data_IF_651174701045
#
_entry.id   IF_651174701045
#
_cell.length_a   1.000
_cell.length_b   1.000
_cell.length_c   1.000
_cell.angle_alpha   90.00
_cell.angle_beta   90.00
_cell.angle_gamma   90.00
#
_symmetry.space_group_name_H-M   'P 1'
#
loop_
_entity.id
_entity.type
_entity.pdbx_description
1 polymer ?
#
# COMPACT_ATOMS: atom_id res chain seq x y z
N UNK A 1 6.45 34.43 19.23
CA UNK A 1 5.25 34.89 18.36
C UNK A 1 4.75 32.69 17.72
N UNK A 2 4.79 32.08 18.69
CA UNK A 2 4.17 30.75 18.64
C UNK A 2 2.78 30.36 20.07
N UNK A 3 1.67 31.34 19.08
CA UNK A 3 0.63 31.09 20.44
C UNK A 3 -0.55 30.86 19.60
N UNK A 4 -0.64 29.80 18.80
CA UNK A 4 -1.89 29.03 18.62
C UNK A 4 -2.35 27.14 18.73
N UNK A 5 -2.60 26.56 20.07
CA UNK A 5 -2.50 25.99 20.49
C UNK A 5 -4.63 26.13 20.16
N UNK A 6 -4.50 27.03 19.77
CA UNK A 6 -6.07 27.22 19.79
C UNK A 6 -6.16 27.21 17.59
N UNK A 7 -4.96 27.25 17.39
CA UNK A 7 -5.76 26.91 15.43
C UNK A 7 -5.36 25.51 15.49
N UNK A 8 -4.22 24.86 16.17
CA UNK A 8 -4.10 23.69 16.26
C UNK A 8 -5.30 22.77 16.75
N UNK A 9 -5.79 22.91 17.96
CA UNK A 9 -7.24 22.20 18.01
C UNK A 9 -8.00 22.78 17.30
N UNK A 10 -8.49 23.62 16.82
CA UNK A 10 -9.23 23.50 15.55
C UNK A 10 -9.25 23.04 14.66
N UNK A 11 -7.72 22.67 13.90
CA UNK A 11 -7.38 22.00 12.49
C UNK A 11 -7.82 20.90 13.25
N UNK A 12 -7.42 20.20 14.49
CA UNK A 12 -7.61 19.11 14.65
C UNK A 12 -8.99 18.24 14.86
N UNK A 13 -9.53 19.24 15.45
CA UNK A 13 -11.09 19.04 14.99
C UNK A 13 -12.23 18.95 14.27
N UNK A 14 -11.30 19.56 13.24
CA UNK A 14 -12.16 19.75 11.52
C UNK A 14 -11.98 18.93 11.22
N UNK A 15 -10.33 18.15 10.98
CA UNK A 15 -10.22 16.73 10.40
C UNK A 15 -10.66 15.77 11.46
N UNK A 16 -10.61 15.70 12.42
CA UNK A 16 -11.48 14.34 13.21
C UNK A 16 -13.18 14.43 12.41
N UNK A 17 -13.37 15.81 12.65
CA UNK A 17 -14.59 15.65 11.68
C UNK A 17 -14.96 15.11 10.88
N UNK A 18 -13.96 15.43 9.85
CA UNK A 18 -13.97 15.48 8.25
C UNK A 18 -14.05 13.55 8.13
N UNK A 19 -12.75 12.91 9.19
CA UNK A 19 -12.48 11.39 9.22
C UNK A 19 -13.42 10.75 9.50
N UNK A 20 -14.45 11.42 10.54
CA UNK A 20 -15.60 10.67 11.30
C UNK A 20 -17.04 10.81 10.07
N UNK A 21 -16.99 11.26 9.21
CA UNK A 21 -17.98 11.52 8.65
C UNK A 21 -17.58 10.62 7.02
N UNK A 22 -16.10 10.26 6.92
CA UNK A 22 -16.00 9.28 5.64
C UNK A 22 -16.22 7.99 6.52
N UNK A 23 -15.57 7.73 7.95
CA UNK A 23 -15.79 6.66 8.28
C UNK A 23 -17.10 6.40 8.34
N UNK A 24 -18.05 7.48 8.73
CA UNK A 24 -19.48 6.53 8.88
C UNK A 24 -19.95 6.68 7.41
N UNK A 25 -19.53 6.90 6.29
CA UNK A 25 -19.87 6.54 4.75
C UNK A 25 -19.18 4.93 4.59
N UNK A 26 -18.18 4.33 5.35
CA UNK A 26 -17.58 3.34 5.01
C UNK A 26 -17.86 2.16 5.92
N UNK A 27 -18.21 2.57 7.47
CA UNK A 27 -18.62 1.76 8.55
C UNK A 27 -19.90 2.69 9.07
N UNK A 28 -21.02 2.70 9.03
CA UNK A 28 -22.01 3.56 9.89
C UNK A 28 -22.50 3.28 10.98
N UNK A 29 -21.82 2.31 11.64
CA UNK A 29 -22.47 1.49 13.10
C UNK A 29 -21.75 1.70 14.17
N UNK A 30 -20.28 2.44 14.61
CA UNK A 30 -19.56 2.69 15.28
C UNK A 30 -19.63 4.14 15.60
N UNK A 31 -19.90 4.54 16.79
CA UNK A 31 -20.47 5.50 17.43
C UNK A 31 -19.50 6.71 17.01
N UNK A 32 -18.01 6.62 18.10
CA UNK A 32 -17.07 7.22 18.07
C UNK A 32 -15.56 6.44 17.21
N UNK A 33 -15.45 6.57 16.36
CA UNK A 33 -13.94 5.79 15.50
C UNK A 33 -12.75 6.42 16.40
N UNK A 34 -12.58 7.47 16.25
CA UNK A 34 -11.54 8.57 16.66
C UNK A 34 -11.60 9.09 17.84
N UNK A 35 -11.18 8.74 18.97
CA UNK A 35 -11.28 9.89 20.20
C UNK A 35 -10.22 10.56 20.01
N UNK A 36 -10.49 11.67 19.97
CA UNK A 36 -9.31 12.95 20.40
C UNK A 36 -7.92 12.87 20.85
N UNK A 37 -7.59 12.19 22.01
CA UNK A 37 -6.83 11.54 22.46
C UNK A 37 -5.77 10.76 21.94
N UNK A 38 -6.30 9.91 20.80
CA UNK A 38 -5.86 8.77 19.88
C UNK A 38 -5.61 9.79 19.17
N UNK A 39 -6.08 10.69 18.20
CA UNK A 39 -5.55 11.62 17.25
C UNK A 39 -4.59 12.45 17.48
N UNK A 40 -4.08 12.91 18.79
CA UNK A 40 -3.27 13.76 19.54
C UNK A 40 -1.83 12.78 19.52
N UNK A 41 -2.18 11.33 20.04
CA UNK A 41 -0.78 10.50 20.14
C UNK A 41 -0.44 10.28 18.83
N UNK A 42 -1.72 9.80 17.73
CA UNK A 42 -1.06 9.74 16.41
C UNK A 42 0.13 10.61 16.06
N UNK A 43 -0.57 11.89 16.24
CA UNK A 43 0.11 13.34 15.69
C UNK A 43 2.08 13.74 16.62
N UNK A 44 1.66 13.38 17.68
CA UNK A 44 2.96 13.21 18.57
C UNK A 44 4.08 12.24 17.77
N UNK A 45 3.33 11.30 17.82
CA UNK A 45 4.34 10.05 17.02
C UNK A 45 4.46 10.28 15.92
N UNK A 46 3.53 10.69 15.12
CA UNK A 46 4.45 11.27 13.73
C UNK A 46 5.31 12.25 13.20
N UNK A 47 4.87 13.30 14.64
CA UNK A 47 6.33 14.56 14.65
C UNK A 47 7.34 13.85 15.63
N UNK A 48 7.12 12.97 16.58
CA UNK A 48 8.91 12.39 16.98
C UNK A 48 9.75 11.72 16.13
N UNK A 49 8.10 10.55 15.27
CA UNK A 49 9.04 10.07 13.91
C UNK A 49 9.92 11.06 12.98
N UNK A 50 8.93 12.11 12.75
CA UNK A 50 9.82 13.38 11.75
C UNK A 50 10.77 14.16 11.93
N UNK A 51 11.20 14.21 13.62
CA UNK A 51 12.18 14.67 14.46
C UNK A 51 13.70 13.34 14.10
N UNK A 52 13.09 12.00 14.65
CA UNK A 52 13.81 11.23 14.16
C UNK A 52 14.31 11.24 12.51
N UNK A 53 14.34 11.07 11.32
CA UNK A 53 13.99 10.62 10.26
C UNK A 53 14.88 12.64 9.68
N UNK A 54 14.37 13.04 10.25
CA UNK A 54 15.08 14.49 9.60
C UNK A 54 16.40 14.86 10.08
N UNK A 55 16.83 13.91 11.23
CA UNK A 55 18.24 14.04 12.16
C UNK A 55 18.96 13.27 11.25
N UNK A 56 18.28 12.15 10.63
CA UNK A 56 19.06 11.14 10.24
C UNK A 56 18.52 10.94 8.60
N UNK A 57 19.01 12.00 7.68
CA UNK A 57 18.48 11.78 6.28
C UNK A 57 19.21 10.77 5.79
N UNK A 58 20.33 10.45 5.77
CA UNK A 58 21.43 9.42 5.64
C UNK A 58 20.69 7.64 5.47
N UNK A 59 20.10 7.81 6.81
CA UNK A 59 18.86 6.32 7.01
C UNK A 59 18.05 6.13 5.64
N UNK A 60 17.65 7.45 5.10
CA UNK A 60 16.27 7.01 4.23
C UNK A 60 17.05 6.53 2.98
N UNK A 61 18.20 6.52 2.79
CA UNK A 61 18.65 6.07 1.39
C UNK A 61 18.55 4.52 1.16
N UNK A 62 18.45 3.34 2.42
CA UNK A 62 18.25 1.95 2.47
C UNK A 62 17.15 2.05 1.83
N UNK A 63 16.45 2.30 2.96
CA UNK A 63 14.52 1.92 2.41
C UNK A 63 14.05 2.12 1.13
N UNK A 64 14.60 3.60 0.56
CA UNK A 64 14.70 3.94 -1.07
C UNK A 64 14.85 3.48 -1.80
N UNK A 65 16.05 2.69 -1.99
CA UNK A 65 17.35 1.62 -2.44
C UNK A 65 16.00 0.18 -2.38
N UNK A 66 15.94 0.16 -1.19
CA UNK A 66 15.01 -1.30 -1.16
C UNK A 66 13.76 -0.91 -1.98
N UNK A 67 13.07 -0.17 -1.76
CA UNK A 67 11.71 0.14 -2.51
C UNK A 67 11.65 0.11 -3.65
N UNK A 68 12.58 0.99 -4.42
CA UNK A 68 13.27 1.01 -5.83
C UNK A 68 13.31 -0.65 -6.52
N UNK A 69 14.43 -1.17 -5.83
CA UNK A 69 14.68 -2.69 -6.17
C UNK A 69 13.41 -3.49 -6.17
N UNK A 70 12.46 -3.57 -5.16
CA UNK A 70 11.23 -4.36 -5.23
C UNK A 70 10.40 -3.96 -6.28
N UNK A 71 9.72 -2.80 -6.43
CA UNK A 71 9.56 -2.16 -7.27
C UNK A 71 9.80 -2.61 -8.91
N UNK A 72 11.12 -2.48 -9.52
CA UNK A 72 11.69 -3.09 -10.23
C UNK A 72 11.54 -4.39 -10.71
N UNK A 73 11.87 -5.50 -9.44
CA UNK A 73 11.61 -6.66 -9.59
C UNK A 73 10.27 -7.69 -10.00
N UNK A 74 9.04 -6.57 -9.38
CA UNK A 74 7.94 -6.68 -9.88
C UNK A 74 7.70 -6.11 -11.03
N UNK A 75 8.11 -5.15 -11.34
CA UNK A 75 7.80 -4.94 -13.26
C UNK A 75 8.33 -5.96 -14.10
N UNK A 76 9.68 -6.48 -13.50
CA UNK A 76 10.52 -7.32 -14.65
C UNK A 76 9.57 -8.80 -14.21
N UNK A 77 9.15 -8.73 -13.19
CA UNK A 77 8.42 -10.57 -12.63
C UNK A 77 6.97 -10.39 -14.00
N UNK A 78 6.24 -9.05 -14.05
CA UNK A 78 5.35 -8.73 -14.58
C UNK A 78 5.87 -9.07 -16.35
N UNK A 79 6.65 -8.50 -16.46
CA UNK A 79 7.42 -8.21 -18.09
C UNK A 79 7.57 -10.04 -18.50
N UNK A 80 8.17 -10.82 -17.87
CA UNK A 80 8.47 -12.33 -17.53
C UNK A 80 7.45 -12.89 -17.99
N UNK A 81 6.07 -12.56 -17.30
CA UNK A 81 4.96 -13.35 -17.46
C UNK A 81 4.31 -13.06 -18.69
N UNK A 82 4.34 -11.79 -19.69
CA UNK A 82 4.33 -11.83 -20.71
C UNK A 82 5.00 -12.03 -21.96
N UNK A 83 5.97 -12.25 -21.48
CA UNK A 83 7.27 -13.39 -22.10
C UNK A 83 6.51 -14.73 -22.57
N UNK A 84 6.14 -15.66 -20.91
CA UNK A 84 5.84 -16.68 -21.65
C UNK A 84 4.90 -16.97 -21.84
N UNK A 85 3.36 -15.66 -22.40
CA UNK A 85 2.65 -15.69 -23.00
C UNK A 85 2.90 -15.36 -24.36
N UNK A 86 3.86 -15.35 -25.07
CA UNK A 86 4.57 -15.26 -26.30
C UNK A 86 3.90 -13.83 -26.67
N UNK A 87 4.37 -12.43 -25.56
CA UNK A 87 4.07 -11.65 -26.37
C UNK A 87 4.53 -9.95 -25.94
N UNK A 88 5.42 -9.89 -27.07
CA UNK A 88 6.08 -8.70 -26.50
C UNK A 88 5.25 -7.13 -26.53
N UNK A 89 5.09 -6.86 -25.22
CA UNK A 89 4.70 -5.73 -24.88
C UNK A 89 5.14 -4.47 -24.61
N UNK A 90 4.44 -3.25 -24.72
CA UNK A 90 5.27 -2.34 -24.72
C UNK A 90 5.74 -1.94 -23.48
N UNK A 91 6.98 -1.94 -22.50
CA UNK A 91 7.86 -1.48 -21.61
C UNK A 91 6.89 -0.99 -20.63
N UNK A 92 6.48 0.74 -21.37
CA UNK A 92 6.12 1.16 -20.90
C UNK A 92 4.29 1.30 -21.06
N UNK A 93 3.83 0.72 -21.54
CA UNK A 93 2.54 0.26 -21.03
C UNK A 93 2.29 -0.80 -19.98
N UNK A 94 3.57 -1.79 -19.83
CA UNK A 94 3.44 -2.05 -18.15
C UNK A 94 3.94 -1.30 -17.27
N UNK A 95 4.88 -0.74 -17.23
CA UNK A 95 4.99 -0.02 -16.33
C UNK A 95 3.66 1.03 -15.79
N UNK A 96 3.13 1.77 -16.83
CA UNK A 96 1.90 2.53 -16.86
C UNK A 96 0.95 1.85 -16.28
N UNK A 97 0.67 0.40 -16.26
CA UNK A 97 -0.19 -0.72 -15.85
C UNK A 97 -0.53 -0.42 -14.52
N UNK A 98 1.45 -1.11 -13.96
CA UNK A 98 1.67 -1.11 -12.86
C UNK A 98 1.28 -0.02 -11.56
N UNK A 99 1.99 0.96 -12.34
CA UNK A 99 1.97 1.95 -11.21
C UNK A 99 0.19 2.26 -11.08
N UNK A 100 -0.73 2.50 -12.04
CA UNK A 100 -1.94 2.70 -11.88
C UNK A 100 -2.61 1.47 -11.24
N UNK A 101 -2.26 0.45 -10.67
CA UNK A 101 -2.91 -0.89 -10.15
C UNK A 101 -1.97 -0.51 -8.70
N UNK A 102 -0.88 -0.35 -8.53
CA UNK A 102 -0.60 -0.12 -7.26
C UNK A 102 -1.18 1.01 -6.62
N UNK A 103 -1.26 2.37 -7.19
CA UNK A 103 -2.72 3.46 -6.46
C UNK A 103 -4.32 2.58 -6.13
N UNK A 104 -4.37 1.49 -7.31
CA UNK A 104 -6.00 1.21 -6.81
C UNK A 104 -5.43 0.58 -5.05
N UNK A 105 -4.46 0.07 -5.16
CA UNK A 105 -4.10 -0.76 -3.70
C UNK A 105 -4.21 0.71 -2.72
N UNK A 106 -4.22 1.50 -2.68
CA UNK A 106 -4.02 2.73 -1.55
C UNK A 106 -5.74 2.83 -1.24
N UNK A 107 -6.12 3.21 -2.30
CA UNK A 107 -7.91 3.52 -2.40
C UNK A 107 -9.28 2.15 -2.34
N UNK A 108 -8.53 0.93 -2.42
CA UNK A 108 -9.08 0.14 -2.43
C UNK A 108 -9.48 -0.17 -1.20
N UNK A 109 -10.87 -0.25 -0.51
CA UNK A 109 -11.44 -0.46 0.48
C UNK A 109 -11.25 -2.18 1.13
N UNK A 110 -10.30 -2.97 -0.25
CA UNK A 110 -11.03 -4.50 0.38
C UNK A 110 -9.32 -4.82 0.28
N UNK A 111 -9.31 -5.84 1.47
CA UNK A 111 -7.67 -6.22 1.63
C UNK A 111 -7.34 -6.65 0.42
N UNK A 112 -5.68 -6.47 0.23
CA UNK A 112 -5.05 -6.38 -0.58
C UNK A 112 -5.81 -5.80 -2.71
N UNK A 113 -6.79 -4.91 -2.03
CA UNK A 113 -7.07 -4.18 -4.02
C UNK A 113 -7.34 -5.43 -4.60
N UNK A 114 -8.29 -6.80 -4.39
CA UNK A 114 -8.74 -7.61 -5.13
C UNK A 114 -9.79 -6.70 -5.79
N UNK A 115 -10.29 -7.35 -7.29
CA UNK A 115 -11.18 -6.87 -7.94
C UNK A 115 -10.44 -5.23 -8.69
N UNK A 116 -10.42 -4.49 -8.00
CA UNK A 116 -9.89 -2.88 -8.02
C UNK A 116 -8.11 -2.74 -8.86
N UNK A 117 -7.78 -4.05 -8.07
CA UNK A 117 -6.19 -3.97 -8.81
C UNK A 117 -6.20 -4.43 -10.46
N UNK A 118 -6.87 -5.70 -10.03
CA UNK A 118 -6.98 -6.16 -11.64
C UNK A 118 -7.95 -5.65 -12.68
N UNK A 119 -8.93 -4.65 -12.24
CA UNK A 119 -9.48 -3.93 -13.04
C UNK A 119 -8.75 -2.98 -13.91
N UNK A 120 -8.39 -1.93 -13.07
CA UNK A 120 -7.01 -0.78 -13.09
C UNK A 120 -5.86 -1.74 -14.52
N UNK A 121 -5.49 -2.32 -13.71
CA UNK A 121 -3.78 -3.08 -14.61
C UNK A 121 -5.00 -3.65 -15.90
N UNK A 122 -5.62 -4.13 -15.99
CA UNK A 122 -6.33 -4.79 -17.48
C UNK A 122 -6.61 -4.23 -17.84
N UNK A 123 -7.49 -2.69 -17.33
CA UNK A 123 -8.03 -1.42 -18.13
C UNK A 123 -7.02 -0.99 -18.77
N UNK A 124 -6.05 -0.39 -18.08
CA UNK A 124 -4.72 0.18 -18.54
C UNK A 124 -4.13 -0.56 -20.19
N UNK A 125 -3.91 -2.24 -19.91
CA UNK A 125 -3.18 -2.58 -20.69
C UNK A 125 -4.03 -2.84 -21.87
N UNK A 126 -5.43 -2.99 -21.49
CA UNK A 126 -6.85 -2.90 -22.65
C UNK A 126 -6.33 -1.35 -23.69
N UNK A 127 -6.11 -0.41 -22.70
CA UNK A 127 -6.07 1.15 -23.63
C UNK A 127 -4.93 1.34 -24.22
N UNK A 128 -4.00 0.49 -23.82
CA UNK A 128 -2.57 0.12 -24.96
C UNK A 128 -3.05 -0.19 -25.99
N UNK A 129 -4.03 -1.29 -26.24
CA UNK A 129 -4.09 -2.06 -27.04
C UNK A 129 -4.35 -3.63 -27.05
N UNK A 130 -3.97 -4.19 -26.08
CA UNK A 130 -3.95 -5.33 -25.58
C UNK A 130 -4.93 -6.14 -25.42
N UNK A 131 -4.98 -7.51 -25.71
CA UNK A 131 -6.59 -7.80 -26.00
C UNK A 131 -6.76 -8.10 -24.69
N UNK A 132 -8.01 -7.93 -23.79
CA UNK A 132 -8.39 -8.18 -22.37
C UNK A 132 -8.32 -9.32 -22.29
N UNK A 133 -8.65 -10.71 -22.79
CA UNK A 133 -8.48 -11.75 -22.33
C UNK A 133 -6.88 -12.01 -21.55
N UNK A 134 -5.97 -11.66 -22.92
CA UNK A 134 -4.49 -11.64 -22.31
C UNK A 134 -4.54 -10.54 -20.96
N UNK A 135 -4.99 -9.76 -21.36
CA UNK A 135 -4.14 -8.29 -19.86
C UNK A 135 -4.63 -9.26 -18.60
N UNK A 136 -6.01 -9.73 -18.38
CA UNK A 136 -6.39 -9.95 -17.36
C UNK A 136 -6.09 -11.20 -16.88
N UNK A 137 -5.34 -12.48 -17.85
CA UNK A 137 -4.92 -13.52 -17.65
C UNK A 137 -3.42 -13.17 -17.23
N UNK A 138 -2.46 -12.16 -17.85
CA UNK A 138 -1.18 -12.07 -16.96
C UNK A 138 -1.68 -11.59 -15.93
N UNK A 139 -2.41 -10.66 -15.48
CA UNK A 139 -2.60 -9.67 -14.30
C UNK A 139 -2.81 -10.76 -13.47
N UNK A 140 -3.95 -11.30 -13.44
CA UNK A 140 -4.07 -12.15 -12.26
C UNK A 140 -2.70 -13.78 -12.48
N UNK A 141 -2.01 -13.97 -13.24
CA UNK A 141 -0.91 -14.81 -13.23
C UNK A 141 0.07 -14.17 -12.15
N UNK A 142 0.48 -12.74 -12.60
CA UNK A 142 1.64 -12.01 -11.95
C UNK A 142 0.91 -12.23 -10.66
N UNK A 143 0.06 -11.99 -10.08
CA UNK A 143 -0.39 -11.95 -8.50
C UNK A 143 -0.60 -12.90 -8.13
N UNK A 144 -0.30 -14.28 -8.83
CA UNK A 144 -0.23 -15.77 -8.09
C UNK A 144 0.80 -15.83 -7.90
N UNK A 145 1.88 -15.56 -8.92
CA UNK A 145 3.81 -15.40 -9.05
C UNK A 145 3.78 -14.75 -7.62
N UNK A 146 3.46 -13.17 -7.51
CA UNK A 146 4.00 -12.53 -6.47
C UNK A 146 3.19 -13.35 -5.08
N UNK A 147 2.22 -13.57 -4.78
CA UNK A 147 1.49 -13.73 -3.78
C UNK A 147 2.42 -15.14 -3.39
N UNK A 148 3.17 -16.40 -4.19
CA UNK A 148 3.22 -17.33 -4.03
C UNK A 148 4.41 -17.02 -3.50
N UNK A 149 5.52 -15.89 -4.07
CA UNK A 149 6.65 -15.87 -3.24
C UNK A 149 6.42 -15.01 -1.91
N UNK A 150 5.62 -14.31 -1.72
CA UNK A 150 5.57 -13.27 -0.55
C UNK A 150 4.87 -14.21 0.12
N UNK A 151 4.21 -15.01 0.43
CA UNK A 151 3.45 -15.86 1.63
C UNK A 151 4.19 -16.97 1.98
N UNK A 152 5.03 -17.37 1.37
CA UNK A 152 5.90 -18.21 2.40
C UNK A 152 6.88 -17.91 3.28
N UNK A 153 7.32 -16.30 2.85
CA UNK A 153 8.53 -15.88 3.78
C UNK A 153 7.48 -15.24 5.17
N UNK A 154 6.51 -14.90 4.17
CA UNK A 154 5.39 -14.06 5.45
C UNK A 154 4.89 -15.14 6.94
N UNK A 155 4.71 -16.65 6.01
CA UNK A 155 4.37 -17.32 6.81
C UNK A 155 5.18 -17.84 7.85
N UNK A 156 6.75 -18.13 7.31
CA UNK A 156 7.50 -18.50 8.27
C UNK A 156 7.81 -17.22 9.54
N UNK A 157 8.03 -15.99 9.06
CA UNK A 157 8.26 -14.98 9.77
C UNK A 157 7.14 -14.82 11.11
N UNK A 158 5.88 -15.14 10.26
CA UNK A 158 4.46 -15.09 11.33
C UNK A 158 4.72 -16.36 12.71
N UNK A 159 5.10 -17.50 11.84
CA UNK A 159 5.27 -18.49 13.15
C UNK A 159 6.22 -18.45 14.25
N UNK A 160 7.51 -17.64 13.44
CA UNK A 160 8.66 -17.03 14.42
C UNK A 160 8.08 -16.27 15.58
N UNK A 161 7.76 -15.58 14.75
CA UNK A 161 7.16 -14.14 15.51
C UNK A 161 6.08 -14.71 16.94
N UNK A 162 5.10 -15.81 16.44
CA UNK A 162 3.95 -16.28 17.44
C UNK A 162 4.68 -17.32 18.32
N UNK A 163 5.88 -18.06 18.01
CA UNK A 163 6.69 -18.91 18.85
C UNK A 163 7.48 -18.36 20.10
N UNK A 164 8.32 -17.32 19.35
CA UNK A 164 9.01 -15.90 20.22
C UNK A 164 8.05 -15.55 20.98
N UNK A 165 7.30 -15.10 20.80
CA UNK A 165 5.86 -14.22 21.61
C UNK A 165 5.13 -14.89 23.03
N UNK A 166 5.32 -16.75 22.55
CA UNK A 166 4.90 -17.26 23.71
C UNK A 166 6.07 -17.63 24.26
N UNK A 167 7.53 -17.73 24.18
CA UNK A 167 8.82 -17.90 25.03
C UNK A 167 8.80 -16.83 25.70
N UNK A 168 8.47 -15.72 25.49
CA UNK A 168 8.01 -14.36 26.36
C UNK A 168 7.77 -14.04 27.47
N UNK A 169 6.58 -15.27 27.97
CA UNK A 169 5.30 -15.39 29.01
C UNK A 169 5.30 -16.82 29.80
N UNK A 170 6.73 -17.24 29.52
CA UNK A 170 7.22 -18.72 30.55
C UNK A 170 8.22 -17.86 31.49
#
# INVERSE_FOLDING_TARGET
>A
MIESRRRIRTFLTFMTKILNVLIKLVQPRKKEAINIAGAQAAFDELHDNYRLYKKNWRDLKWPFIHTTFANLTEIASLYVVYLAFDQFVNLGAVILAYAVANFAGLISVLPAGIGIYEGLMTGVLVATGIPAGLSLSVTIMFRLVTMAIQLPPGYLLYQRAVDNGLRSKS
#
